data_IF_992551445266
#
_entry.id   IF_992551445266
#
_cell.length_a   1.000
_cell.length_b   1.000
_cell.length_c   1.000
_cell.angle_alpha   90.00
_cell.angle_beta   90.00
_cell.angle_gamma   90.00
#
_symmetry.space_group_name_H-M   'P 1'
#
loop_
_entity.id
_entity.type
_entity.pdbx_description
1 polymer ?
#
# COMPACT_ATOMS: atom_id res chain seq x y z
N UNK A 1 -0.56 58.63 -41.68
CA UNK A 1 -0.53 59.50 -42.50
C UNK A 1 0.04 58.83 -43.97
N UNK A 2 -1.15 58.61 -45.01
CA UNK A 2 -0.17 58.19 -46.40
C UNK A 2 -0.19 59.29 -47.29
N UNK A 3 1.03 59.60 -47.65
CA UNK A 3 1.43 60.26 -48.84
C UNK A 3 1.45 62.01 -48.19
N UNK A 4 1.46 62.15 -47.02
CA UNK A 4 1.38 63.42 -47.12
C UNK A 4 -0.09 64.26 -46.04
N UNK A 5 -1.11 63.23 -46.13
CA UNK A 5 -2.35 63.04 -45.82
C UNK A 5 -2.64 62.90 -44.83
N UNK A 6 -3.85 62.96 -43.91
CA UNK A 6 -4.72 62.37 -43.21
C UNK A 6 -5.45 61.42 -43.35
N UNK A 7 -5.65 59.87 -43.77
CA UNK A 7 -6.80 58.52 -44.04
C UNK A 7 -7.92 59.19 -43.76
N UNK A 8 -8.86 58.66 -44.60
CA UNK A 8 -10.70 58.90 -44.27
C UNK A 8 -10.34 58.40 -43.05
N UNK A 9 -10.34 57.58 -42.91
CA UNK A 9 -10.36 56.57 -41.22
C UNK A 9 -9.87 57.45 -40.32
N UNK A 10 -8.41 58.05 -40.48
CA UNK A 10 -7.85 58.98 -39.32
C UNK A 10 -8.47 59.77 -39.26
N UNK A 11 -9.16 60.49 -40.47
CA UNK A 11 -9.43 61.48 -39.79
C UNK A 11 -11.13 61.62 -39.12
N UNK A 12 -11.94 60.47 -39.46
CA UNK A 12 -13.26 60.00 -38.93
C UNK A 12 -12.60 59.83 -37.72
N UNK A 13 -11.93 59.12 -36.93
CA UNK A 13 -11.51 58.69 -35.64
C UNK A 13 -10.55 60.39 -34.87
N UNK A 14 -10.52 61.25 -35.50
CA UNK A 14 -9.99 62.47 -35.28
C UNK A 14 -11.40 63.27 -34.79
N UNK A 15 -12.20 62.58 -35.62
CA UNK A 15 -13.84 63.40 -35.13
C UNK A 15 -14.38 62.84 -34.41
N UNK A 16 -14.22 62.04 -33.28
CA UNK A 16 -15.06 61.12 -32.79
C UNK A 16 -16.05 59.93 -33.08
N UNK A 17 -15.58 60.41 -34.71
CA UNK A 17 -16.78 59.29 -35.38
C UNK A 17 -16.12 57.65 -35.75
N UNK A 18 -16.14 57.18 -34.28
CA UNK A 18 -15.69 55.72 -34.81
C UNK A 18 -16.38 54.67 -35.28
N UNK A 19 -17.67 54.54 -35.86
CA UNK A 19 -18.59 53.90 -36.35
C UNK A 19 -17.97 54.48 -38.52
N UNK A 20 -17.43 55.70 -38.54
CA UNK A 20 -17.32 56.19 -39.95
C UNK A 20 -15.68 56.19 -39.91
N UNK A 21 -14.86 55.66 -38.89
CA UNK A 21 -13.46 55.00 -38.74
C UNK A 21 -13.48 53.68 -39.64
N UNK A 22 -14.44 53.05 -39.02
CA UNK A 22 -14.10 51.70 -39.37
C UNK A 22 -14.72 51.19 -40.29
N UNK A 23 -15.64 51.86 -40.66
CA UNK A 23 -16.20 51.85 -42.23
C UNK A 23 -14.96 52.21 -42.98
N UNK A 24 -14.82 53.32 -43.17
CA UNK A 24 -13.59 53.72 -43.67
C UNK A 24 -12.59 53.01 -44.01
N UNK A 25 -12.09 52.42 -42.74
CA UNK A 25 -11.19 51.39 -42.58
C UNK A 25 -11.61 49.82 -43.54
N UNK A 26 -12.54 49.66 -43.08
CA UNK A 26 -13.09 48.31 -44.31
C UNK A 26 -13.26 48.58 -45.70
N UNK A 27 -13.74 49.52 -46.20
CA UNK A 27 -13.39 50.14 -47.74
C UNK A 27 -12.17 50.18 -48.00
N UNK A 28 -11.10 50.57 -47.06
CA UNK A 28 -9.60 50.33 -47.63
C UNK A 28 -9.19 48.99 -47.93
N UNK A 29 -9.54 47.80 -46.95
CA UNK A 29 -9.33 46.60 -47.21
C UNK A 29 -9.40 45.66 -48.44
N UNK A 30 -8.60 45.23 -49.10
CA UNK A 30 -8.71 43.95 -49.85
C UNK A 30 -9.95 43.46 -49.78
N UNK A 31 -11.06 43.13 -50.43
CA UNK A 31 -12.40 42.07 -50.65
C UNK A 31 -11.57 40.42 -50.38
N UNK A 32 -12.16 39.96 -48.85
CA UNK A 32 -11.81 38.65 -49.08
C UNK A 32 -11.63 37.56 -50.33
N UNK A 33 -11.17 36.92 -50.09
CA UNK A 33 -11.65 35.53 -51.32
C UNK A 33 -11.91 34.30 -50.45
N UNK A 34 -13.14 33.36 -51.28
CA UNK A 34 -13.46 32.28 -50.77
C UNK A 34 -13.19 31.23 -51.34
N UNK A 35 -11.68 31.33 -52.08
CA UNK A 35 -11.31 30.12 -52.45
C UNK A 35 -9.59 30.38 -52.54
N UNK A 36 -8.91 28.96 -52.69
CA UNK A 36 -7.49 28.95 -52.91
C UNK A 36 -6.97 28.26 -54.17
N UNK A 37 -5.64 28.37 -54.56
CA UNK A 37 -5.53 27.41 -55.76
C UNK A 37 -4.21 26.37 -55.25
N UNK A 38 -4.70 25.21 -55.18
CA UNK A 38 -3.61 23.96 -55.09
C UNK A 38 -2.56 23.51 -56.03
N UNK A 39 -2.24 23.11 -55.76
CA UNK A 39 -0.73 23.02 -56.84
C UNK A 39 -0.09 21.40 -56.21
N UNK A 40 -0.18 21.00 -57.75
CA UNK A 40 0.79 19.46 -57.79
C UNK A 40 1.75 19.13 -56.64
N UNK A 41 2.35 19.65 -56.47
CA UNK A 41 3.50 20.04 -55.36
C UNK A 41 2.67 20.22 -53.61
N UNK A 42 1.69 19.95 -53.58
CA UNK A 42 0.58 20.24 -52.32
C UNK A 42 1.22 21.57 -51.92
N UNK A 43 1.38 22.73 -52.27
CA UNK A 43 1.36 24.01 -52.23
C UNK A 43 -0.51 24.82 -52.34
N UNK A 44 -0.73 25.22 -51.80
CA UNK A 44 -1.91 26.14 -51.78
C UNK A 44 -1.70 27.42 -51.27
N UNK A 45 -2.46 27.94 -52.31
CA UNK A 45 -1.95 29.55 -52.26
C UNK A 45 -3.51 30.28 -52.71
N UNK A 46 -3.56 31.63 -51.30
CA UNK A 46 -4.83 32.41 -51.45
C UNK A 46 -4.11 33.28 -51.63
N UNK A 47 -4.91 33.83 -52.92
CA UNK A 47 -4.34 34.80 -53.84
C UNK A 47 -4.43 36.24 -53.09
N UNK A 48 -5.36 36.05 -52.19
CA UNK A 48 -5.93 37.24 -51.18
C UNK A 48 -6.59 37.01 -49.72
N UNK A 49 -6.51 38.25 -49.03
CA UNK A 49 -7.11 37.41 -47.67
C UNK A 49 -8.22 36.77 -47.78
N UNK A 50 -7.99 35.59 -47.25
CA UNK A 50 -9.36 34.41 -46.68
C UNK A 50 -10.30 34.94 -46.19
N UNK A 51 -11.69 34.66 -46.87
CA UNK A 51 -12.79 34.58 -45.91
C UNK A 51 -12.23 33.88 -44.13
N UNK A 52 -13.00 34.39 -43.27
CA UNK A 52 -12.98 34.59 -41.94
C UNK A 52 -12.56 32.50 -41.95
N UNK A 53 -14.03 31.83 -42.03
CA UNK A 53 -14.11 30.21 -41.95
C UNK A 53 -12.97 29.58 -42.81
N UNK A 54 -12.42 30.12 -44.36
CA UNK A 54 -11.83 29.41 -44.81
C UNK A 54 -10.53 29.39 -44.50
N UNK A 55 -10.23 30.31 -43.63
CA UNK A 55 -8.93 30.90 -43.08
C UNK A 55 -8.49 29.60 -41.61
N UNK A 56 -9.82 29.72 -40.97
CA UNK A 56 -9.86 28.53 -40.15
C UNK A 56 -9.50 27.23 -40.95
N UNK A 57 -10.53 26.90 -41.65
CA UNK A 57 -9.84 25.53 -42.40
C UNK A 57 -8.76 25.64 -42.67
N UNK A 58 -8.45 26.28 -43.24
CA UNK A 58 -7.04 26.33 -44.26
C UNK A 58 -5.94 26.05 -43.04
N UNK A 59 -5.90 26.93 -41.81
CA UNK A 59 -5.15 26.77 -40.17
C UNK A 59 -5.31 25.30 -39.77
N UNK A 60 -5.99 24.59 -39.94
CA UNK A 60 -6.11 23.27 -39.55
C UNK A 60 -5.55 22.31 -40.27
N UNK A 61 -5.74 22.54 -41.54
CA UNK A 61 -5.49 21.60 -42.27
C UNK A 61 -3.96 21.44 -43.39
N UNK A 62 -3.44 22.60 -43.00
CA UNK A 62 -2.42 23.06 -43.65
C UNK A 62 -1.04 24.10 -42.59
N UNK A 63 -0.16 24.50 -43.13
CA UNK A 63 0.67 25.09 -42.66
C UNK A 63 1.27 26.34 -43.48
N UNK A 64 1.46 27.66 -42.39
CA UNK A 64 1.23 28.90 -43.42
C UNK A 64 3.02 28.93 -43.98
N UNK A 65 4.12 28.99 -45.29
CA UNK A 65 5.10 28.67 -45.85
C UNK A 65 5.14 30.43 -45.54
N UNK A 66 4.56 31.19 -45.88
CA UNK A 66 4.74 32.55 -46.25
C UNK A 66 3.32 33.19 -46.23
N UNK A 67 3.50 34.56 -45.52
CA UNK A 67 2.09 35.46 -45.30
C UNK A 67 2.27 36.32 -46.17
N UNK A 68 2.97 36.67 -47.16
CA UNK A 68 2.78 37.74 -48.28
C UNK A 68 1.28 38.37 -49.18
N UNK A 69 1.79 38.74 -50.33
CA UNK A 69 0.32 39.41 -51.10
C UNK A 69 -0.01 38.25 -51.08
N UNK A 70 0.34 37.04 -51.32
CA UNK A 70 -0.47 35.88 -51.07
C UNK A 70 0.01 35.20 -49.99
N UNK A 71 -0.85 34.60 -49.31
CA UNK A 71 -0.70 33.49 -48.65
C UNK A 71 -0.60 32.15 -48.80
N UNK A 72 1.03 31.28 -48.40
CA UNK A 72 1.18 30.22 -49.02
C UNK A 72 1.18 29.19 -48.42
N UNK A 73 0.40 28.02 -48.17
CA UNK A 73 0.43 27.22 -47.28
C UNK A 73 1.19 26.01 -47.91
N UNK A 74 1.80 24.86 -47.22
CA UNK A 74 2.05 23.46 -47.17
C UNK A 74 1.28 22.51 -46.42
N UNK A 75 0.77 21.81 -47.39
CA UNK A 75 -0.15 20.38 -46.94
C UNK A 75 0.99 19.73 -46.70
N UNK A 76 0.99 18.74 -45.60
CA UNK A 76 2.14 17.93 -44.92
C UNK A 76 0.96 16.80 -44.16
N UNK A 77 1.78 15.32 -44.29
CA UNK A 77 1.42 14.64 -43.53
C UNK A 77 0.97 14.91 -42.06
N UNK A 78 1.74 15.78 -41.20
CA UNK A 78 1.80 16.03 -39.96
C UNK A 78 0.11 16.81 -39.99
N UNK A 79 -0.19 17.89 -41.19
CA UNK A 79 -0.82 18.84 -41.09
C UNK A 79 -2.43 18.14 -41.04
N UNK A 80 -2.51 17.46 -42.45
CA UNK A 80 -3.78 16.47 -42.25
C UNK A 80 -3.95 15.72 -40.90
N UNK A 81 -2.85 14.92 -40.94
CA UNK A 81 -3.17 14.30 -39.10
C UNK A 81 -3.61 15.03 -38.24
N UNK A 82 -3.18 16.65 -38.03
CA UNK A 82 -3.40 17.57 -37.19
C UNK A 82 -5.05 17.80 -37.56
N UNK A 83 -5.41 17.70 -38.78
CA UNK A 83 -6.94 17.93 -39.03
C UNK A 83 -7.72 16.62 -38.60
N UNK A 84 -7.56 15.77 -38.77
CA UNK A 84 -7.96 14.45 -38.34
C UNK A 84 -7.99 14.13 -37.24
N UNK A 85 -6.75 15.20 -36.17
CA UNK A 85 -6.85 14.76 -34.52
C UNK A 85 -8.12 15.53 -33.67
N UNK A 86 -8.77 16.72 -34.69
CA UNK A 86 -9.39 17.65 -34.33
C UNK A 86 -11.35 16.56 -34.73
N UNK A 87 -11.23 16.00 -35.32
CA UNK A 87 -12.36 14.96 -35.24
C UNK A 87 -13.02 15.76 -36.90
N UNK A 88 -12.33 16.12 -37.76
CA UNK A 88 -12.33 16.22 -39.60
C UNK A 88 -12.56 14.43 -39.65
N UNK A 89 -12.84 13.98 -41.09
CA UNK A 89 -12.93 13.18 -41.62
C UNK A 89 -12.56 13.41 -42.85
N UNK A 90 -11.71 12.27 -43.32
CA UNK A 90 -11.25 12.44 -45.14
C UNK A 90 -12.18 12.90 -45.96
N UNK A 91 -13.25 12.21 -45.74
CA UNK A 91 -14.24 13.23 -46.84
C UNK A 91 -15.13 14.49 -46.68
N UNK A 92 -14.89 15.07 -45.19
CA UNK A 92 -14.72 16.26 -45.16
C UNK A 92 -13.44 16.97 -45.55
N UNK A 93 -12.36 16.72 -45.65
CA UNK A 93 -11.08 17.34 -45.94
C UNK A 93 -11.17 17.24 -47.68
N UNK A 94 -12.19 16.37 -48.72
CA UNK A 94 -12.12 15.78 -49.69
C UNK A 94 -12.95 17.10 -50.11
N UNK A 95 -14.13 17.32 -49.41
CA UNK A 95 -15.11 18.24 -49.73
C UNK A 95 -14.91 19.60 -49.26
N UNK A 96 -14.03 19.66 -48.49
CA UNK A 96 -13.30 21.25 -48.46
C UNK A 96 -12.11 21.44 -49.68
N UNK A 97 -11.81 20.33 -50.35
CA UNK A 97 -10.83 21.43 -51.41
C UNK A 97 -11.74 21.26 -52.44
N UNK A 98 -12.50 20.15 -52.81
CA UNK A 98 -13.12 19.95 -54.30
C UNK A 98 -14.40 21.09 -53.67
N UNK A 99 -14.67 22.26 -52.70
CA UNK A 99 -15.81 23.16 -52.96
C UNK A 99 -14.89 24.48 -53.08
N UNK A 100 -13.27 24.53 -52.30
CA UNK A 100 -12.39 25.75 -52.26
C UNK A 100 -11.75 25.62 -52.91
N UNK A 101 -11.35 25.03 -53.79
CA UNK A 101 -10.34 25.04 -54.99
C UNK A 101 -10.58 25.14 -56.24
N UNK A 102 -10.24 26.58 -56.61
CA UNK A 102 -10.68 27.34 -58.11
C UNK A 102 -9.65 26.23 -58.97
N UNK A 103 -8.85 25.58 -58.54
CA UNK A 103 -8.15 24.56 -60.14
C UNK A 103 -8.53 23.51 -59.40
N UNK A 104 -8.39 22.29 -59.90
CA UNK A 104 -8.95 21.26 -59.86
C UNK A 104 -7.85 20.53 -59.31
N UNK A 105 -8.64 19.82 -58.02
CA UNK A 105 -7.87 18.77 -56.73
C UNK A 105 -7.03 17.93 -57.45
N UNK A 106 -5.39 18.04 -57.47
CA UNK A 106 -4.11 17.22 -57.89
C UNK A 106 -4.38 15.70 -57.27
N UNK A 107 -4.67 15.14 -57.66
CA UNK A 107 -4.28 13.52 -57.43
C UNK A 107 -3.39 13.00 -55.83
N UNK A 108 -2.05 13.89 -56.08
CA UNK A 108 -1.25 13.81 -55.21
C UNK A 108 -1.88 14.22 -53.52
N UNK A 109 -2.69 15.50 -53.46
CA UNK A 109 -3.73 15.50 -52.06
C UNK A 109 -4.44 14.33 -51.85
N UNK A 110 -5.41 13.91 -52.83
CA UNK A 110 -5.88 13.23 -52.27
C UNK A 110 -5.36 11.80 -51.90
N UNK A 111 -4.60 11.06 -52.57
CA UNK A 111 -3.49 10.42 -52.26
C UNK A 111 -2.97 10.57 -50.73
N UNK A 112 -2.57 11.78 -49.93
CA UNK A 112 -1.81 11.92 -49.21
C UNK A 112 -3.32 12.00 -48.11
N UNK A 113 -4.55 12.63 -48.01
CA UNK A 113 -5.81 12.28 -47.71
C UNK A 113 -6.00 11.05 -46.75
N UNK A 114 -5.80 10.26 -48.01
CA UNK A 114 -6.42 8.69 -47.88
C UNK A 114 -5.88 8.19 -47.13
N UNK A 115 -4.12 8.23 -47.65
CA UNK A 115 -3.35 7.59 -46.69
C UNK A 115 -2.73 7.67 -45.03
N UNK A 116 -2.93 9.28 -44.89
CA UNK A 116 -3.03 9.39 -43.71
C UNK A 116 -4.32 8.93 -43.20
N UNK A 117 -5.43 9.49 -43.31
CA UNK A 117 -6.66 8.89 -42.80
C UNK A 117 -6.61 7.20 -42.19
N UNK A 118 -6.42 6.59 -43.63
CA UNK A 118 -6.42 4.71 -43.28
C UNK A 118 -5.08 4.80 -42.36
N UNK A 119 -4.22 5.46 -41.93
CA UNK A 119 -3.14 5.74 -40.52
C UNK A 119 -3.51 5.77 -39.54
N UNK A 120 -4.43 6.81 -39.41
CA UNK A 120 -5.05 7.66 -38.24
C UNK A 120 -6.05 6.66 -37.55
N UNK A 121 -5.82 6.92 -36.29
CA UNK A 121 -7.35 6.20 -35.07
C UNK A 121 -6.81 4.79 -35.60
N UNK A 122 -6.03 4.10 -35.97
CA UNK A 122 -5.88 2.64 -36.22
C UNK A 122 -5.39 2.37 -34.14
N UNK A 123 -4.49 2.60 -33.88
CA UNK A 123 -4.21 2.64 -32.37
C UNK A 123 -5.45 3.31 -31.81
N UNK A 124 -6.19 3.00 -30.65
CA UNK A 124 -7.08 3.77 -29.92
C UNK A 124 -6.63 3.40 -28.45
N UNK A 125 -6.45 4.62 -27.54
CA UNK A 125 -6.19 4.40 -25.90
C UNK A 125 -7.49 4.93 -25.47
N UNK A 126 -8.11 4.24 -23.96
CA UNK A 126 -8.71 4.80 -23.74
C UNK A 126 -8.58 4.98 -22.09
N UNK A 127 -8.99 5.93 -20.93
CA UNK A 127 -8.90 5.27 -20.12
C UNK A 127 -9.61 4.25 -19.04
N UNK A 128 -8.97 3.68 -18.45
CA UNK A 128 -9.84 2.48 -17.57
C UNK A 128 -8.88 2.19 -16.14
N UNK A 129 -9.36 2.41 -15.28
CA UNK A 129 -9.25 2.40 -13.56
C UNK A 129 -8.77 0.98 -13.43
N UNK A 130 -9.65 0.25 -13.76
CA UNK A 130 -10.21 -1.31 -14.31
C UNK A 130 -10.56 -2.18 -15.03
N UNK A 131 -9.51 -3.18 -14.86
CA UNK A 131 -9.91 -4.21 -16.05
C UNK A 131 -10.41 -5.51 -15.40
N UNK A 132 -11.01 -6.48 -15.85
CA UNK A 132 -11.68 -7.45 -15.56
C UNK A 132 -11.24 -8.44 -16.93
N UNK A 133 -10.67 -9.83 -16.31
CA UNK A 133 -10.10 -10.92 -17.46
C UNK A 133 -11.34 -12.15 -17.12
N UNK A 134 -11.49 -12.62 -18.03
CA UNK A 134 -11.74 -14.10 -17.53
C UNK A 134 -11.71 -15.12 -19.00
N UNK A 135 -10.65 -16.16 -18.87
CA UNK A 135 -10.87 -16.99 -19.92
C UNK A 135 -12.08 -17.57 -20.58
N UNK A 136 -13.00 -17.58 -19.85
CA UNK A 136 -14.48 -18.12 -20.14
C UNK A 136 -15.29 -16.69 -20.89
N UNK A 137 -15.40 -16.51 -22.31
CA UNK A 137 -15.84 -15.41 -22.76
C UNK A 137 -17.92 -15.32 -22.27
N UNK A 138 -18.44 -16.86 -22.37
CA UNK A 138 -19.86 -16.57 -21.80
C UNK A 138 -20.13 -15.90 -20.36
N UNK A 139 -19.21 -16.02 -19.33
CA UNK A 139 -19.22 -15.35 -18.13
C UNK A 139 -19.04 -14.33 -18.02
N UNK A 140 -18.36 -13.51 -19.16
CA UNK A 140 -18.24 -12.07 -19.22
C UNK A 140 -19.99 -11.59 -20.04
N UNK A 141 -19.97 -12.52 -20.94
CA UNK A 141 -21.44 -12.23 -21.79
C UNK A 141 -22.53 -11.98 -20.44
N UNK A 142 -22.63 -13.14 -19.22
CA UNK A 142 -23.52 -13.17 -18.35
C UNK A 142 -23.12 -11.78 -17.86
N UNK A 143 -21.95 -11.43 -16.94
CA UNK A 143 -21.50 -9.87 -16.46
C UNK A 143 -22.51 -9.07 -17.35
N UNK A 144 -21.85 -8.94 -18.46
CA UNK A 144 -22.48 -7.61 -18.66
C UNK A 144 -24.12 -7.47 -19.45
N UNK A 145 -24.86 -8.89 -19.05
CA UNK A 145 -26.19 -8.65 -19.23
C UNK A 145 -26.88 -8.48 -17.72
N UNK A 146 -26.18 -8.53 -16.97
CA UNK A 146 -26.79 -8.09 -15.50
C UNK A 146 -26.34 -6.54 -15.29
N UNK A 147 -27.25 -5.85 -13.95
CA UNK A 147 -27.32 -4.47 -13.48
C UNK A 147 -26.09 -3.89 -13.07
N UNK A 148 -25.15 -4.89 -12.58
CA UNK A 148 -23.37 -4.10 -12.45
C UNK A 148 -23.10 -3.92 -13.48
N UNK A 149 -22.80 -3.73 -15.03
CA UNK A 149 -22.75 -3.65 -15.67
C UNK A 149 -22.70 -2.46 -16.10
N UNK A 150 -24.40 -1.87 -15.88
CA UNK A 150 -24.92 -0.67 -16.15
C UNK A 150 -24.31 0.29 -14.94
N UNK A 151 -24.59 -0.32 -13.95
CA UNK A 151 -23.87 0.60 -12.31
C UNK A 151 -22.49 1.02 -12.26
N UNK A 152 -21.29 0.22 -12.56
CA UNK A 152 -20.20 0.31 -12.84
C UNK A 152 -19.49 0.75 -13.91
N UNK A 153 -20.73 1.01 -15.29
CA UNK A 153 -20.13 1.20 -16.89
C UNK A 153 -19.53 0.22 -17.25
N UNK A 154 -19.17 -0.69 -17.44
CA UNK A 154 -18.53 -1.73 -17.63
C UNK A 154 -18.97 -1.73 -19.39
N UNK A 155 -17.85 -1.83 -20.00
CA UNK A 155 -17.52 -1.64 -21.50
C UNK A 155 -16.44 -2.84 -21.91
N UNK A 156 -17.18 -3.76 -22.69
CA UNK A 156 -16.22 -5.22 -23.64
C UNK A 156 -15.63 -3.97 -24.30
N UNK A 157 -13.83 -5.14 -24.30
CA UNK A 157 -13.54 -4.14 -25.17
C UNK A 157 -12.45 -5.56 -26.02
N UNK A 158 -12.72 -6.45 -25.73
CA UNK A 158 -11.92 -7.77 -25.85
C UNK A 158 -13.12 -9.21 -25.45
N UNK A 159 -13.54 -10.08 -25.88
CA UNK A 159 -14.87 -11.50 -25.60
C UNK A 159 -14.26 -11.41 -24.33
N UNK A 160 -12.66 -11.56 -24.09
CA UNK A 160 -12.36 -11.92 -22.34
C UNK A 160 -11.66 -11.09 -21.78
N UNK A 161 -12.20 -9.52 -22.06
CA UNK A 161 -11.40 -8.63 -21.10
C UNK A 161 -12.97 -7.20 -21.27
N UNK A 162 -13.55 -6.90 -20.01
CA UNK A 162 -14.39 -5.95 -19.79
C UNK A 162 -13.43 -4.73 -19.19
N UNK A 163 -13.63 -3.77 -19.13
CA UNK A 163 -12.88 -2.59 -18.41
C UNK A 163 -13.89 -1.29 -17.71
N UNK A 164 -13.67 -0.88 -16.74
CA UNK A 164 -14.59 0.00 -15.87
C UNK A 164 -13.56 1.40 -15.31
N UNK A 165 -14.83 2.22 -15.51
CA UNK A 165 -14.00 3.65 -14.85
C UNK A 165 -14.03 3.86 -13.84
N UNK A 166 -14.43 2.42 -12.80
CA UNK A 166 -14.23 2.80 -11.37
C UNK A 166 -13.22 2.10 -10.63
N UNK A 167 -12.74 1.89 -9.78
CA UNK A 167 -11.97 1.42 -9.02
C UNK A 167 -11.63 -0.53 -8.50
N UNK A 168 -10.98 -0.85 -9.02
CA UNK A 168 -10.88 -2.46 -8.93
C UNK A 168 -11.63 -2.77 -7.90
N UNK A 169 -11.52 -1.99 -6.23
CA UNK A 169 -11.76 -2.70 -5.26
C UNK A 169 -13.51 -2.57 -5.50
N UNK A 170 -14.33 -1.47 -5.19
CA UNK A 170 -15.95 -1.08 -5.79
C UNK A 170 -16.25 -2.50 -6.25
N UNK A 171 -15.37 -2.57 -7.95
CA UNK A 171 -15.92 -3.35 -8.78
C UNK A 171 -16.14 -4.48 -8.41
N UNK A 172 -14.75 -5.23 -7.66
CA UNK A 172 -15.13 -6.57 -6.99
C UNK A 172 -16.16 -7.53 -6.49
N UNK A 173 -16.19 -5.54 -5.11
CA UNK A 173 -17.23 -6.19 -4.54
C UNK A 173 -18.90 -6.01 -5.02
N UNK A 174 -18.94 -5.21 -5.99
CA UNK A 174 -20.42 -5.68 -6.58
C UNK A 174 -20.81 -6.45 -7.65
N UNK A 175 -19.56 -7.09 -7.99
CA UNK A 175 -19.80 -8.60 -8.76
C UNK A 175 -20.18 -9.37 -7.64
N UNK A 176 -19.35 -9.32 -6.47
CA UNK A 176 -19.67 -10.66 -5.58
C UNK A 176 -20.80 -10.22 -4.95
N UNK A 177 -21.55 -9.16 -4.79
CA UNK A 177 -22.98 -9.00 -4.34
C UNK A 177 -23.50 -9.29 -5.28
N UNK A 178 -23.72 -9.37 -6.66
CA UNK A 178 -23.79 -10.25 -7.55
C UNK A 178 -24.09 -11.63 -8.07
N UNK A 179 -22.93 -12.15 -7.16
CA UNK A 179 -23.30 -13.54 -6.78
C UNK A 179 -22.06 -13.82 -7.67
N UNK A 180 -21.53 -12.81 -7.97
CA UNK A 180 -19.98 -13.36 -9.41
C UNK A 180 -19.29 -13.94 -7.78
N UNK A 181 -17.95 -14.66 -8.44
CA UNK A 181 -16.61 -15.13 -7.77
C UNK A 181 -15.47 -14.34 -8.52
N UNK A 182 -15.40 -13.46 -8.53
CA UNK A 182 -14.41 -12.66 -9.11
C UNK A 182 -13.04 -12.53 -7.98
N UNK A 183 -11.94 -12.31 -8.69
CA UNK A 183 -10.20 -12.73 -7.87
C UNK A 183 -9.88 -11.40 -8.66
N UNK A 184 -9.20 -10.65 -7.80
CA UNK A 184 -8.09 -9.73 -8.58
C UNK A 184 -6.85 -10.19 -8.75
N UNK A 185 -6.30 -9.60 -9.88
CA UNK A 185 -5.11 -9.93 -10.30
C UNK A 185 -3.89 -8.72 -10.44
N UNK A 186 -2.82 -9.48 -9.44
CA UNK A 186 -1.44 -8.52 -9.23
C UNK A 186 -1.00 -8.28 -10.41
N UNK A 187 0.04 -6.90 -10.47
CA UNK A 187 0.59 -7.16 -11.87
C UNK A 187 1.49 -7.96 -12.44
N UNK A 188 1.67 -8.91 -11.54
CA UNK A 188 2.34 -10.35 -12.33
C UNK A 188 1.59 -11.19 -13.06
N UNK A 189 0.36 -10.76 -12.83
CA UNK A 189 -1.03 -11.71 -13.68
C UNK A 189 -1.89 -12.88 -12.81
N UNK A 190 -1.01 -12.60 -11.28
CA UNK A 190 -1.07 -13.46 -10.41
C UNK A 190 -2.38 -13.23 -9.74
N UNK A 191 -3.10 -14.26 -9.28
CA UNK A 191 -4.21 -13.59 -8.04
C UNK A 191 -3.98 -13.22 -6.85
N UNK A 192 -4.52 -12.08 -6.66
CA UNK A 192 -4.12 -11.77 -5.17
C UNK A 192 -5.67 -11.24 -4.04
N UNK A 193 -5.40 -11.85 -3.07
CA UNK A 193 -6.57 -12.04 -2.42
C UNK A 193 -6.51 -9.94 -1.86
N UNK A 194 -7.21 -9.30 -2.49
CA UNK A 194 -7.51 -7.90 -1.88
C UNK A 194 -8.77 -7.81 -0.99
N UNK A 195 -9.64 -9.06 0.16
CA UNK A 195 -9.91 -8.92 1.10
C UNK A 195 -9.26 -7.95 1.98
N UNK A 196 -10.15 -6.80 2.95
CA UNK A 196 -9.47 -5.95 3.83
C UNK A 196 -9.01 -7.27 4.67
N UNK A 197 -8.13 -6.86 5.07
CA UNK A 197 -7.58 -7.67 5.93
C UNK A 197 -7.45 -7.19 7.40
N UNK A 198 -8.95 -8.55 8.28
CA UNK A 198 -9.45 -7.62 9.09
C UNK A 198 -8.65 -7.28 10.04
N UNK A 199 -9.14 -6.44 10.62
CA UNK A 199 -8.34 -5.39 11.48
C UNK A 199 -7.81 -5.62 12.90
N UNK A 200 -6.91 -6.53 12.97
CA UNK A 200 -6.56 -7.25 14.05
C UNK A 200 -6.55 -6.11 15.00
N UNK A 201 -7.10 -6.05 16.25
CA UNK A 201 -6.93 -5.14 17.13
C UNK A 201 -5.68 -5.53 17.75
N UNK A 202 -4.66 -4.40 17.75
CA UNK A 202 -3.51 -4.95 18.74
C UNK A 202 -3.66 -5.67 19.61
N UNK A 203 -2.64 -6.70 19.71
CA UNK A 203 -2.62 -7.48 21.03
C UNK A 203 -1.80 -6.86 21.59
N UNK A 204 -2.87 -6.41 23.01
CA UNK A 204 -2.54 -5.59 23.92
C UNK A 204 -0.98 -6.03 24.67
N UNK A 205 -0.17 -4.98 24.69
CA UNK A 205 1.15 -4.72 25.01
C UNK A 205 1.44 -5.97 26.10
N UNK A 206 1.67 -7.21 26.32
CA UNK A 206 2.29 -8.04 26.85
C UNK A 206 3.41 -6.60 27.30
N UNK A 207 3.56 -5.63 28.88
CA UNK A 207 4.42 -5.12 29.32
C UNK A 207 5.53 -5.95 28.83
N UNK A 208 6.32 -5.05 27.94
CA UNK A 208 7.80 -5.84 27.45
C UNK A 208 8.49 -5.78 29.12
N UNK A 209 9.16 -7.00 29.15
CA UNK A 209 10.28 -7.14 30.53
C UNK A 209 10.73 -6.14 29.86
N UNK A 210 11.43 -5.23 31.02
CA UNK A 210 12.60 -4.71 30.21
C UNK A 210 13.86 -5.56 30.93
N UNK A 211 14.51 -5.89 29.50
CA UNK A 211 16.05 -6.40 29.89
C UNK A 211 16.77 -5.69 31.12
N UNK A 212 16.76 -6.67 32.01
CA UNK A 212 17.89 -6.35 33.73
C UNK A 212 18.63 -5.36 32.50
N UNK A 213 19.06 -3.99 33.29
CA UNK A 213 20.01 -3.44 33.14
C UNK A 213 22.09 -4.08 33.28
N UNK A 214 22.90 -4.14 32.56
CA UNK A 214 24.20 -4.63 33.13
C UNK A 214 24.37 -4.20 34.86
N UNK A 215 24.56 -5.81 35.41
CA UNK A 215 24.73 -5.38 37.11
C UNK A 215 25.71 -4.18 37.19
N UNK A 216 26.08 -3.41 37.72
CA UNK A 216 26.83 -2.76 38.55
C UNK A 216 27.38 -3.76 39.28
N UNK A 217 29.13 -3.64 39.24
CA UNK A 217 30.14 -4.16 39.82
C UNK A 217 29.81 -4.70 41.27
N UNK A 218 30.14 -5.62 41.53
CA UNK A 218 29.83 -5.97 43.48
C UNK A 218 31.36 -5.21 43.61
N UNK A 219 30.70 -4.52 45.27
CA UNK A 219 31.05 -3.95 45.98
C UNK A 219 32.33 -4.65 46.68
N UNK A 220 33.31 -4.39 47.35
CA UNK A 220 34.33 -5.17 47.88
C UNK A 220 34.11 -6.35 49.26
N UNK A 221 32.73 -5.04 50.19
CA UNK A 221 31.98 -6.00 51.44
C UNK A 221 30.78 -6.73 50.67
N UNK A 222 30.36 -6.66 49.08
CA UNK A 222 29.77 -7.88 48.56
C UNK A 222 30.94 -9.13 48.96
N UNK A 223 31.80 -9.17 48.37
CA UNK A 223 32.79 -9.79 47.76
C UNK A 223 33.18 -10.25 49.09
N UNK A 224 33.21 -9.70 50.38
CA UNK A 224 33.66 -10.28 51.98
C UNK A 224 33.07 -10.95 52.26
N UNK A 225 31.28 -10.99 51.73
CA UNK A 225 30.03 -11.84 52.33
C UNK A 225 30.00 -13.12 51.88
N UNK A 226 30.41 -12.84 50.33
CA UNK A 226 30.35 -14.36 49.51
C UNK A 226 31.38 -15.42 50.12
N UNK A 227 32.59 -14.37 50.14
CA UNK A 227 33.86 -15.38 50.62
C UNK A 227 33.69 -16.06 52.73
N UNK A 228 33.12 -15.28 53.23
CA UNK A 228 32.48 -15.91 54.25
C UNK A 228 31.12 -17.11 54.27
N UNK A 229 30.81 -16.78 53.13
CA UNK A 229 29.55 -17.58 53.27
C UNK A 229 30.23 -19.45 52.74
N UNK A 230 31.01 -18.51 51.37
CA UNK A 230 31.76 -20.13 51.16
C UNK A 230 32.65 -21.27 52.26
N UNK A 231 32.99 -20.39 52.73
CA UNK A 231 34.00 -20.97 53.76
C UNK A 231 33.38 -22.00 54.87
N UNK A 232 31.84 -21.07 55.09
CA UNK A 232 31.20 -21.68 56.32
C UNK A 232 30.45 -22.89 55.51
N UNK A 233 30.23 -23.17 54.21
CA UNK A 233 29.53 -24.41 53.43
C UNK A 233 30.95 -25.31 53.11
N UNK A 234 31.83 -24.89 52.90
CA UNK A 234 32.68 -25.34 53.36
C UNK A 234 33.46 -26.31 54.97
N UNK A 235 33.02 -25.52 55.57
CA UNK A 235 33.49 -26.48 57.21
C UNK A 235 32.06 -27.15 57.27
N UNK A 236 30.71 -26.81 56.57
CA UNK A 236 29.50 -27.85 57.20
C UNK A 236 29.88 -28.80 56.03
N UNK A 237 30.31 -28.59 55.56
CA UNK A 237 30.68 -29.97 54.38
C UNK A 237 31.62 -31.25 54.87
N UNK A 238 32.27 -30.37 56.00
CA UNK A 238 33.20 -31.31 56.42
C UNK A 238 33.37 -32.60 57.45
N UNK A 239 31.90 -32.19 58.37
CA UNK A 239 31.25 -33.09 58.90
C UNK A 239 30.53 -34.39 58.61
N UNK A 240 30.73 -35.38 58.90
CA UNK A 240 29.86 -37.04 58.42
C UNK A 240 28.51 -37.12 59.11
N UNK A 241 27.72 -37.34 58.69
CA UNK A 241 26.00 -37.58 58.49
C UNK A 241 26.22 -39.48 59.88
N UNK A 242 25.48 -39.60 60.22
CA UNK A 242 24.87 -40.89 61.12
C UNK A 242 23.88 -41.48 60.30
N UNK A 243 23.31 -42.69 61.22
CA UNK A 243 22.08 -43.36 60.41
C UNK A 243 21.34 -42.63 60.64
N UNK A 244 19.97 -42.77 59.26
CA UNK A 244 19.04 -41.85 59.09
C UNK A 244 17.95 -42.59 59.02
N UNK A 245 16.84 -42.04 59.72
CA UNK A 245 15.35 -42.63 59.73
C UNK A 245 14.49 -41.72 58.44
N UNK A 246 14.03 -42.60 57.18
CA UNK A 246 12.65 -42.54 56.29
C UNK A 246 11.52 -42.42 56.75
N UNK A 247 10.73 -41.40 56.73
CA UNK A 247 8.86 -41.57 57.00
C UNK A 247 8.79 -42.31 55.16
N UNK A 248 7.87 -42.89 54.82
CA UNK A 248 7.57 -43.60 53.61
C UNK A 248 6.55 -42.01 53.03
N UNK A 249 6.36 -42.05 51.38
CA UNK A 249 5.28 -40.83 50.80
C UNK A 249 4.30 -41.94 50.83
N UNK A 250 3.38 -42.08 51.73
CA UNK A 250 1.64 -42.13 51.71
C UNK A 250 1.23 -42.77 52.64
N UNK A 251 0.70 -42.02 53.59
CA UNK A 251 -0.88 -42.24 53.98
C UNK A 251 -0.76 -43.58 54.92
N UNK A 252 0.21 -43.92 55.45
CA UNK A 252 0.40 -45.33 56.46
C UNK A 252 0.52 -44.54 57.72
N UNK A 253 -0.06 -44.57 59.08
CA UNK A 253 0.41 -44.22 60.92
C UNK A 253 1.99 -45.20 61.44
N UNK A 254 2.33 -45.35 60.18
CA UNK A 254 3.47 -46.75 61.36
C UNK A 254 4.40 -46.01 61.65
N UNK A 255 5.05 -44.83 60.87
CA UNK A 255 6.76 -44.19 61.27
C UNK A 255 6.60 -43.22 61.25
N UNK A 256 5.33 -42.13 61.60
CA UNK A 256 5.54 -40.75 61.62
C UNK A 256 5.89 -40.62 63.20
N UNK A 257 6.07 -41.91 63.79
CA UNK A 257 5.82 -41.79 65.44
C UNK A 257 7.56 -42.27 65.87
N UNK A 258 8.21 -43.03 64.84
CA UNK A 258 9.65 -43.32 65.04
C UNK A 258 10.23 -41.34 64.80
N UNK A 259 10.22 -40.83 63.74
CA UNK A 259 10.58 -39.45 63.32
C UNK A 259 9.99 -38.74 64.94
N UNK A 260 9.14 -38.69 64.81
CA UNK A 260 8.92 -37.86 66.44
C UNK A 260 9.60 -38.53 67.58
N UNK A 261 10.12 -39.37 67.80
CA UNK A 261 10.77 -40.03 68.72
C UNK A 261 12.03 -39.38 68.53
N UNK A 262 12.70 -39.54 67.50
CA UNK A 262 14.00 -39.10 66.73
C UNK A 262 13.96 -37.78 67.65
N UNK A 263 13.20 -36.76 66.97
CA UNK A 263 13.09 -35.56 67.06
C UNK A 263 13.28 -35.14 68.61
N UNK A 264 12.43 -36.27 69.54
CA UNK A 264 11.73 -35.71 70.30
C UNK A 264 13.19 -35.65 71.27
N UNK A 265 13.92 -37.00 71.04
CA UNK A 265 15.26 -37.21 71.68
C UNK A 265 16.35 -36.34 71.29
N UNK A 266 16.60 -35.61 70.26
CA UNK A 266 17.15 -35.09 69.44
C UNK A 266 16.86 -33.14 70.49
N UNK A 267 16.04 -33.00 70.78
CA UNK A 267 15.36 -31.68 71.77
C UNK A 267 15.89 -32.13 73.02
N UNK A 268 15.52 -32.90 73.47
CA UNK A 268 15.92 -32.95 75.04
C UNK A 268 17.92 -32.95 74.75
N UNK A 269 18.25 -34.29 74.03
CA UNK A 269 19.93 -33.51 73.60
C UNK A 269 20.20 -32.57 73.56
N UNK A 270 19.60 -31.43 73.19
CA UNK A 270 19.75 -30.61 72.26
C UNK A 270 20.77 -30.81 71.21
N UNK A 271 20.77 -32.00 70.20
CA UNK A 271 21.88 -32.32 69.61
C UNK A 271 21.10 -32.02 67.95
N UNK A 272 22.33 -31.37 66.63
CA UNK A 272 21.76 -31.03 65.51
C UNK A 272 20.69 -32.29 64.86
N UNK A 273 19.95 -32.15 64.11
CA UNK A 273 19.04 -33.00 63.38
C UNK A 273 19.22 -32.50 61.97
N UNK A 274 19.47 -33.62 60.95
CA UNK A 274 19.35 -33.36 59.88
C UNK A 274 18.01 -34.12 59.35
N UNK A 275 17.42 -33.07 58.95
CA UNK A 275 15.91 -33.33 57.92
C UNK A 275 15.78 -33.44 56.40
N UNK A 276 15.45 -34.53 55.46
CA UNK A 276 14.79 -34.35 54.82
C UNK A 276 12.67 -33.49 54.59
N UNK A 277 12.88 -32.39 53.94
CA UNK A 277 12.02 -31.65 54.05
C UNK A 277 11.68 -31.20 53.26
N UNK A 278 9.84 -31.50 52.59
CA UNK A 278 9.15 -31.21 51.07
C UNK A 278 7.85 -29.55 51.66
N UNK A 279 8.67 -28.80 50.69
CA UNK A 279 8.14 -27.08 50.62
C UNK A 279 6.43 -26.91 50.18
N UNK A 280 5.83 -26.30 49.88
CA UNK A 280 4.51 -26.19 49.51
C UNK A 280 4.79 -26.35 48.22
N UNK A 281 5.49 -25.74 47.38
CA UNK A 281 5.95 -25.83 46.25
C UNK A 281 6.42 -27.37 45.68
N UNK A 282 6.48 -28.59 46.41
CA UNK A 282 6.61 -29.87 46.06
C UNK A 282 8.10 -30.16 46.19
N UNK A 283 8.97 -29.52 46.47
CA UNK A 283 10.49 -29.32 46.51
C UNK A 283 11.27 -29.82 47.40
N UNK A 284 11.70 -31.22 47.71
CA UNK A 284 12.57 -31.69 48.56
C UNK A 284 14.10 -30.94 48.75
N UNK A 285 14.06 -30.43 49.88
CA UNK A 285 15.56 -30.19 50.26
C UNK A 285 15.82 -30.63 51.65
N UNK A 286 17.26 -30.91 52.08
CA UNK A 286 17.69 -31.25 53.41
C UNK A 286 18.57 -30.08 53.96
N UNK A 287 18.22 -30.31 55.15
CA UNK A 287 18.31 -28.99 56.36
C UNK A 287 19.14 -29.54 57.30
N UNK A 288 20.08 -29.05 57.94
CA UNK A 288 20.64 -29.59 59.45
C UNK A 288 19.76 -27.85 60.91
N UNK A 289 18.60 -28.88 61.60
CA UNK A 289 18.54 -27.75 62.53
C UNK A 289 18.71 -28.39 64.07
N UNK A 290 19.02 -27.36 64.79
CA UNK A 290 18.75 -27.93 66.15
C UNK A 290 17.75 -27.63 66.64
N UNK A 291 16.78 -28.51 66.72
CA UNK A 291 15.16 -28.64 67.26
C UNK A 291 15.34 -27.97 69.25
N UNK A 292 14.63 -27.02 69.17
CA UNK A 292 14.36 -26.53 70.35
C UNK A 292 12.72 -27.06 71.38
N UNK A 293 11.68 -27.26 70.30
CA UNK A 293 10.32 -27.96 70.70
C UNK A 293 10.18 -29.15 69.58
N UNK A 294 9.32 -29.99 69.96
CA UNK A 294 8.91 -30.60 68.91
C UNK A 294 7.52 -31.04 69.66
N UNK A 295 6.38 -30.36 68.63
CA UNK A 295 4.90 -30.62 69.76
C UNK A 295 3.68 -30.36 68.37
N UNK A 296 2.45 -30.11 68.67
CA UNK A 296 1.15 -29.65 67.96
C UNK A 296 1.35 -29.82 66.58
N UNK A 297 2.32 -30.81 66.21
CA UNK A 297 2.66 -31.10 64.52
C UNK A 297 3.47 -30.28 63.90
N UNK A 298 4.48 -29.63 64.59
CA UNK A 298 5.07 -28.86 64.05
C UNK A 298 6.89 -29.20 65.14
N UNK A 299 8.16 -28.69 64.19
CA UNK A 299 9.40 -28.89 65.02
C UNK A 299 9.62 -27.47 65.05
N UNK A 300 10.33 -26.67 65.78
CA UNK A 300 10.65 -25.47 66.30
C UNK A 300 12.47 -25.63 66.64
N UNK A 301 13.11 -24.83 65.58
CA UNK A 301 14.52 -24.78 65.04
C UNK A 301 15.04 -23.45 66.44
N UNK A 302 16.54 -23.86 66.63
CA UNK A 302 17.08 -22.45 67.85
C UNK A 302 16.79 -20.96 67.04
N UNK A 303 16.66 -21.23 65.82
CA UNK A 303 16.81 -19.76 65.00
C UNK A 303 15.47 -19.40 64.76
N UNK A 304 14.51 -19.59 65.34
CA UNK A 304 12.88 -19.71 65.40
C UNK A 304 12.20 -20.03 63.90
N UNK A 305 13.16 -21.21 63.20
CA UNK A 305 12.54 -21.95 62.20
C UNK A 305 11.30 -22.81 62.64
N UNK A 306 10.27 -22.72 61.91
CA UNK A 306 8.96 -23.68 62.19
C UNK A 306 8.95 -24.59 61.12
N UNK A 307 8.79 -26.10 60.96
CA UNK A 307 8.38 -27.20 60.15
C UNK A 307 7.44 -28.07 60.35
N UNK A 308 6.26 -27.94 60.13
CA UNK A 308 5.25 -28.92 59.86
C UNK A 308 5.71 -30.36 59.50
N UNK A 309 5.51 -31.21 60.64
CA UNK A 309 5.93 -32.87 60.98
C UNK A 309 5.35 -33.51 59.56
N UNK A 310 4.43 -33.38 58.80
CA UNK A 310 4.04 -34.09 58.18
C UNK A 310 4.59 -33.87 56.60
N UNK A 311 5.63 -32.66 56.66
CA UNK A 311 6.16 -32.20 55.30
C UNK A 311 7.88 -33.09 55.77
N UNK A 312 8.07 -33.65 56.78
CA UNK A 312 9.28 -34.24 57.01
C UNK A 312 9.60 -35.68 57.01
N UNK A 313 10.10 -35.68 55.60
CA UNK A 313 10.24 -37.18 55.02
C UNK A 313 11.67 -37.78 55.25
N UNK A 314 12.31 -37.59 56.06
CA UNK A 314 13.62 -38.39 56.73
C UNK A 314 14.34 -37.27 57.97
N UNK A 315 14.45 -37.92 58.88
CA UNK A 315 15.42 -37.20 60.14
C UNK A 315 16.42 -38.44 60.62
N UNK A 316 17.59 -37.50 60.66
CA UNK A 316 18.79 -38.09 61.26
C UNK A 316 19.95 -37.69 61.91
N UNK A 317 19.60 -38.04 63.19
CA UNK A 317 21.14 -37.32 64.10
C UNK A 317 22.40 -36.94 63.36
N UNK A 318 23.18 -35.81 63.28
CA UNK A 318 24.42 -35.60 63.25
C UNK A 318 25.16 -36.26 63.80
N UNK A 319 26.25 -36.82 63.44
CA UNK A 319 26.97 -37.23 64.42
C UNK A 319 28.33 -36.45 63.88
N UNK A 320 29.54 -36.50 65.41
CA UNK A 320 30.30 -35.32 65.49
C UNK A 320 31.42 -35.76 64.49
#
# INVERSE_FOLDING_TARGET
>A
IGLGGLTTATRALLAEDRPGAVEAMLDALPRPVDHVLVQADLTVVAPGPLEAELAIEMTAVADVESAGHATVYRITETSVRRALDTGRTAGELHQLFAAKSATPVPQSLSYLIDDVARRHGRLRGGAAESFLRCDDASLLAEVMGSSVAANYGFRMIAPTVLISSYPLADVLDALRAAGFAPAAEGPDGRVMDIRPSGRRLPAKARAARRAPGEPAGLSDDQVGKIVAHVRAGDAASARRRGETVRAPQGGGAGDTSATLALLSRATVERREVWIGFVDSRGTASQRVVRPLRVGGGVLEGTDNERYPLHRITSAALVED
#
